data_IF_508659777514
#
_entry.id   IF_508659777514
#
_cell.length_a   1.000
_cell.length_b   1.000
_cell.length_c   1.000
_cell.angle_alpha   90.00
_cell.angle_beta   90.00
_cell.angle_gamma   90.00
#
_symmetry.space_group_name_H-M   'P 1'
#
loop_
_entity.id
_entity.type
_entity.pdbx_description
1 polymer ?
#
# COMPACT_ATOMS: atom_id res chain seq x y z
N UNK A 1 2.71 -10.78 34.14
CA UNK A 1 3.45 -11.80 32.96
C UNK A 1 3.57 -11.33 31.91
N UNK A 2 4.79 -11.07 31.71
CA UNK A 2 4.62 -10.11 30.59
C UNK A 2 5.47 -11.34 29.59
N UNK A 3 5.02 -11.09 28.19
CA UNK A 3 5.67 -11.96 27.08
C UNK A 3 5.69 -10.40 26.43
N UNK A 4 7.48 -10.22 26.63
CA UNK A 4 7.90 -8.52 25.73
C UNK A 4 8.67 -9.36 24.57
N UNK A 5 9.29 -10.81 24.60
CA UNK A 5 9.90 -11.47 23.41
C UNK A 5 9.75 -11.62 21.97
N UNK A 6 8.05 -11.26 21.67
CA UNK A 6 7.98 -11.57 20.17
C UNK A 6 8.24 -9.93 19.68
N UNK A 7 8.39 -8.91 20.11
CA UNK A 7 9.14 -7.72 19.29
C UNK A 7 10.34 -7.52 19.41
N UNK A 8 11.06 -7.97 19.96
CA UNK A 8 12.26 -7.67 19.93
C UNK A 8 12.87 -8.82 19.36
N UNK A 9 12.40 -10.17 19.47
CA UNK A 9 12.72 -11.45 18.08
C UNK A 9 11.87 -11.25 16.81
N UNK A 10 11.38 -10.43 16.07
CA UNK A 10 11.11 -10.01 15.18
C UNK A 10 11.83 -8.99 14.36
N UNK A 11 12.26 -7.81 15.72
CA UNK A 11 13.55 -6.92 15.05
C UNK A 11 14.73 -7.41 14.63
N UNK A 12 15.18 -8.32 15.74
CA UNK A 12 16.60 -8.88 16.00
C UNK A 12 16.48 -10.08 14.14
N UNK A 13 15.46 -10.65 14.49
CA UNK A 13 15.18 -11.22 12.81
C UNK A 13 15.08 -10.74 11.42
N UNK A 14 14.50 -9.25 11.52
CA UNK A 14 14.52 -8.37 10.36
C UNK A 14 15.86 -7.96 9.86
N UNK A 15 16.60 -7.76 11.47
CA UNK A 15 17.91 -7.20 11.16
C UNK A 15 18.67 -7.78 11.01
N UNK A 16 18.61 -9.15 11.06
CA UNK A 16 20.00 -10.47 10.72
C UNK A 16 18.95 -10.42 8.82
N UNK A 17 17.60 -10.46 8.51
CA UNK A 17 17.49 -11.05 7.51
C UNK A 17 17.15 -9.97 6.48
N UNK A 18 17.31 -8.38 6.91
CA UNK A 18 16.76 -7.46 6.11
C UNK A 18 17.36 -7.17 4.54
N UNK A 19 18.34 -7.23 4.76
CA UNK A 19 18.98 -7.14 3.93
C UNK A 19 18.93 -8.63 2.01
N UNK A 20 18.79 -9.73 2.75
CA UNK A 20 18.68 -10.72 1.63
C UNK A 20 17.09 -11.03 1.77
N UNK A 21 15.94 -10.30 2.18
CA UNK A 21 14.50 -10.83 2.68
C UNK A 21 14.12 -9.50 1.28
N UNK A 22 14.18 -10.59 0.24
CA UNK A 22 13.47 -9.44 -1.34
C UNK A 22 12.14 -9.47 -1.54
N UNK A 23 11.06 -10.38 -0.77
CA UNK A 23 9.70 -10.19 -0.48
C UNK A 23 9.05 -10.59 0.88
N UNK A 24 8.20 -10.31 1.00
CA UNK A 24 7.36 -10.68 2.35
C UNK A 24 5.90 -10.32 2.44
N UNK A 25 5.26 -11.26 2.49
CA UNK A 25 3.70 -11.00 2.29
C UNK A 25 3.76 -11.27 3.99
N UNK A 26 2.54 -10.05 4.29
CA UNK A 26 2.70 -9.88 5.86
C UNK A 26 0.79 -9.64 6.01
N UNK A 27 0.69 -10.43 6.85
CA UNK A 27 -1.05 -11.06 6.81
C UNK A 27 -0.91 -10.88 8.89
N UNK A 28 -0.57 -9.90 9.25
CA UNK A 28 -0.93 -9.36 10.72
C UNK A 28 -2.20 -8.77 10.55
N UNK A 29 -3.19 -8.81 12.14
CA UNK A 29 -4.23 -8.70 11.88
C UNK A 29 -4.84 -6.80 12.23
N UNK A 30 -3.63 -5.91 11.75
CA UNK A 30 -4.12 -4.91 11.81
C UNK A 30 -5.29 -4.28 11.31
N UNK A 31 -6.02 -3.09 12.16
CA UNK A 31 -7.14 -2.49 12.10
C UNK A 31 -8.51 -3.92 12.70
N UNK A 32 -8.49 -4.82 13.53
CA UNK A 32 -9.20 -5.81 13.99
C UNK A 32 -9.59 -5.04 15.61
N UNK A 33 -8.82 -4.04 15.49
CA UNK A 33 -9.27 -3.27 17.28
C UNK A 33 -9.58 -1.94 17.38
N UNK A 34 -10.04 -1.41 17.96
CA UNK A 34 -10.47 -0.16 18.39
C UNK A 34 -9.20 0.78 18.21
N UNK A 35 -8.66 2.35 17.93
CA UNK A 35 -7.93 3.08 17.80
C UNK A 35 -7.28 3.39 19.09
N UNK A 36 -8.49 3.19 20.30
CA UNK A 36 -7.51 3.20 21.31
C UNK A 36 -7.04 2.62 22.45
N UNK A 37 -6.57 1.53 21.43
CA UNK A 37 -6.39 0.20 22.70
C UNK A 37 -5.04 0.31 22.31
N UNK A 38 -4.48 1.16 23.52
CA UNK A 38 -2.94 1.40 23.85
C UNK A 38 -1.96 0.02 23.08
N UNK A 39 -2.33 -0.89 22.91
CA UNK A 39 -1.51 -2.23 22.75
C UNK A 39 -0.83 -1.87 21.41
N UNK A 40 -2.42 -1.43 20.40
CA UNK A 40 -1.91 -1.36 18.99
C UNK A 40 -1.31 -0.02 18.87
N UNK A 41 -1.01 0.66 19.90
CA UNK A 41 0.66 1.81 19.56
C UNK A 41 1.66 1.48 19.65
N UNK A 42 1.38 0.52 20.71
CA UNK A 42 3.05 -0.34 20.75
C UNK A 42 3.45 -1.14 19.77
N UNK A 43 2.76 -1.48 19.72
CA UNK A 43 2.67 -2.79 18.72
C UNK A 43 2.76 -2.06 17.23
N UNK A 44 2.35 -1.11 16.78
CA UNK A 44 2.31 -0.48 15.55
C UNK A 44 4.04 0.48 15.84
N UNK A 45 4.28 1.22 16.63
CA UNK A 45 5.30 1.79 16.78
C UNK A 45 6.57 0.53 16.22
N UNK A 46 6.62 -0.20 17.41
CA UNK A 46 7.96 -1.58 17.32
C UNK A 46 7.79 -2.04 15.32
N UNK A 47 6.43 -2.24 15.09
CA UNK A 47 6.68 -2.69 13.86
C UNK A 47 7.16 -1.63 12.68
N UNK A 48 7.36 -0.35 13.13
CA UNK A 48 7.15 0.73 12.07
C UNK A 48 8.80 0.98 12.12
N UNK A 49 9.79 0.58 13.06
CA UNK A 49 11.01 0.93 13.47
C UNK A 49 11.57 -0.34 13.50
N UNK A 50 10.85 -1.86 13.28
CA UNK A 50 11.86 -2.82 12.94
C UNK A 50 11.33 -3.22 11.34
N UNK A 51 10.58 -2.01 10.53
CA UNK A 51 10.58 -2.31 9.10
C UNK A 51 11.23 -2.13 8.60
N UNK A 52 12.15 -0.86 8.98
CA UNK A 52 13.28 -0.31 8.72
C UNK A 52 14.67 -0.61 8.52
N UNK A 53 14.64 -1.81 8.88
CA UNK A 53 15.51 -2.91 8.60
C UNK A 53 15.74 -3.70 7.31
N UNK A 54 14.46 -3.96 6.78
CA UNK A 54 13.96 -4.49 5.68
C UNK A 54 14.73 -3.87 4.20
N UNK A 55 15.84 -3.44 4.30
CA UNK A 55 16.68 -2.81 3.24
C UNK A 55 17.31 -3.48 2.00
N UNK A 56 16.51 -5.06 2.16
CA UNK A 56 16.82 -5.75 1.09
C UNK A 56 15.31 -5.88 0.21
N UNK A 57 14.00 -4.94 0.44
CA UNK A 57 13.04 -5.73 0.37
C UNK A 57 12.79 -5.00 -1.03
N UNK A 58 12.29 -5.79 -2.24
CA UNK A 58 11.71 -5.46 -3.19
C UNK A 58 10.34 -5.89 -3.95
N UNK A 59 9.92 -6.59 -2.65
CA UNK A 59 8.38 -6.83 -2.95
C UNK A 59 7.55 -6.76 -1.26
N UNK A 60 6.73 -5.82 -1.18
CA UNK A 60 5.66 -6.18 -0.39
C UNK A 60 4.23 -6.17 -0.28
N UNK A 61 3.51 -7.27 0.52
CA UNK A 61 2.49 -7.53 0.15
C UNK A 61 1.56 -7.13 2.20
N UNK A 62 0.81 -6.10 2.47
CA UNK A 62 0.41 -6.04 3.37
C UNK A 62 -1.15 -6.39 3.34
N UNK A 63 -1.58 -7.75 4.01
CA UNK A 63 -3.12 -8.10 3.62
C UNK A 63 -4.06 -7.63 4.58
N UNK A 64 -3.18 -7.91 6.22
CA UNK A 64 -4.29 -7.73 7.57
C UNK A 64 -3.92 -6.04 8.04
N UNK A 65 -3.95 -5.06 6.93
CA UNK A 65 -3.46 -3.81 7.20
C UNK A 65 -1.87 -3.92 7.04
N UNK A 66 -1.70 -2.63 6.65
CA UNK A 66 -0.66 -2.27 7.12
C UNK A 66 -0.31 -0.95 8.49
N UNK A 67 0.07 -0.80 9.46
CA UNK A 67 0.49 0.19 10.56
C UNK A 67 0.93 1.28 9.45
N UNK A 68 2.36 1.13 8.88
CA UNK A 68 2.53 2.28 8.41
C UNK A 68 1.61 2.98 7.14
N UNK A 69 1.18 2.03 5.73
CA UNK A 69 0.65 2.74 4.40
C UNK A 69 -1.05 3.37 5.18
N UNK A 70 -1.25 3.41 6.15
CA UNK A 70 -2.77 4.04 6.61
C UNK A 70 -2.25 5.24 7.43
N UNK A 71 -0.78 4.94 8.20
CA UNK A 71 -0.49 5.93 8.71
C UNK A 71 1.06 6.80 8.91
N UNK A 72 0.94 6.78 7.38
CA UNK A 72 2.43 7.13 7.18
C UNK A 72 2.78 7.99 7.17
N UNK A 73 1.67 9.25 8.00
CA UNK A 73 2.38 10.41 8.63
C UNK A 73 3.14 10.72 10.22
N UNK A 74 3.40 9.29 10.77
CA UNK A 74 4.34 9.68 11.76
C UNK A 74 5.64 9.09 11.60
N UNK A 75 5.64 8.39 9.96
CA UNK A 75 7.17 7.47 9.56
C UNK A 75 7.06 7.98 8.11
N UNK A 76 7.42 9.45 7.85
CA UNK A 76 7.84 9.92 6.66
C UNK A 76 8.83 9.16 6.38
N UNK A 77 9.70 8.99 5.08
CA UNK A 77 10.42 8.60 4.43
C UNK A 77 10.84 7.10 4.27
N UNK A 78 9.76 6.08 5.10
CA UNK A 78 9.96 4.77 4.75
C UNK A 78 10.11 3.75 3.63
N UNK A 79 9.47 4.69 2.46
CA UNK A 79 9.05 4.13 1.52
C UNK A 79 10.76 4.52 0.72
N UNK A 80 11.41 5.62 1.27
CA UNK A 80 12.63 5.90 0.55
C UNK A 80 13.37 4.89 1.06
N UNK A 81 13.60 4.53 2.70
CA UNK A 81 14.69 3.88 3.18
C UNK A 81 14.42 2.12 2.50
N UNK A 82 13.31 2.04 1.97
CA UNK A 82 12.84 0.48 1.14
C UNK A 82 13.64 1.22 -0.80
N UNK A 83 14.84 1.41 -0.86
CA UNK A 83 15.25 1.90 -2.26
C UNK A 83 14.76 1.53 -2.86
N UNK A 84 14.87 -0.72 -2.94
CA UNK A 84 15.05 -1.10 -3.53
C UNK A 84 13.38 -1.69 -3.99
N UNK A 85 12.34 -1.39 -2.89
CA UNK A 85 11.21 -1.94 -3.20
C UNK A 85 10.31 -1.31 -4.78
N UNK A 86 9.73 -2.24 -5.72
CA UNK A 86 9.40 -2.34 -6.60
C UNK A 86 8.06 -2.34 -7.08
N UNK A 87 7.46 -3.28 -5.82
CA UNK A 87 6.11 -3.79 -5.81
C UNK A 87 5.48 -3.80 -4.28
N UNK A 88 4.31 -3.00 -4.19
CA UNK A 88 3.88 -2.67 -3.10
C UNK A 88 2.27 -3.40 -3.25
N UNK A 89 1.78 -4.20 -2.50
CA UNK A 89 0.25 -4.42 -2.49
C UNK A 89 -0.19 -3.49 -1.09
N UNK A 90 -1.47 -3.51 -0.44
CA UNK A 90 -2.25 -3.45 0.64
C UNK A 90 -3.76 -3.30 0.70
N UNK A 91 -4.21 -3.66 1.74
CA UNK A 91 -5.83 -3.77 1.90
C UNK A 91 -5.92 -2.45 3.02
N UNK A 92 -7.63 -2.64 2.53
CA UNK A 92 -8.42 -1.24 3.66
C UNK A 92 -7.53 -0.14 3.37
N UNK A 93 -6.97 0.59 2.50
CA UNK A 93 -6.23 2.10 2.77
C UNK A 93 -7.16 3.05 1.78
N UNK A 94 -7.15 3.73 2.93
CA UNK A 94 -7.70 5.14 2.88
C UNK A 94 -7.17 6.14 1.66
N UNK A 95 -7.67 6.31 0.35
CA UNK A 95 -7.31 6.86 -0.82
C UNK A 95 -7.22 8.70 -0.21
N UNK A 96 -7.80 8.72 0.51
CA UNK A 96 -7.60 10.26 1.02
C UNK A 96 -6.53 10.97 1.99
N UNK A 97 -6.15 9.67 2.58
CA UNK A 97 -4.56 10.42 3.70
C UNK A 97 -3.49 11.13 2.38
N UNK A 98 -3.21 12.05 2.98
CA UNK A 98 -2.09 12.62 1.97
C UNK A 98 -0.69 12.13 2.28
N UNK A 99 -0.44 11.15 3.82
CA UNK A 99 0.15 10.72 3.61
C UNK A 99 0.86 9.50 3.07
N UNK A 100 0.01 8.82 2.67
CA UNK A 100 0.04 7.76 1.41
C UNK A 100 0.61 8.17 0.13
N UNK A 101 0.32 9.11 -0.64
CA UNK A 101 0.76 9.58 -1.87
C UNK A 101 2.16 10.50 -2.27
N UNK A 102 2.65 11.02 -1.00
CA UNK A 102 3.76 11.84 -0.49
C UNK A 102 4.46 10.52 -0.36
N UNK A 103 4.54 9.59 0.16
CA UNK A 103 5.38 8.13 -0.27
C UNK A 103 5.61 7.79 -1.01
N UNK A 104 4.16 7.49 -1.56
CA UNK A 104 3.93 6.76 -3.24
C UNK A 104 5.04 7.27 -4.33
N UNK A 105 5.02 8.90 -3.92
CA UNK A 105 5.39 9.31 -5.00
C UNK A 105 6.90 9.56 -5.38
N UNK A 106 7.57 9.68 -3.92
CA UNK A 106 8.59 9.45 -3.52
C UNK A 106 9.47 8.39 -3.77
N UNK A 107 8.80 7.19 -3.48
CA UNK A 107 9.59 5.78 -3.82
C UNK A 107 10.01 5.72 -5.41
N UNK A 108 11.62 6.10 -5.23
CA UNK A 108 11.92 6.22 -6.74
C UNK A 108 11.73 4.74 -7.54
N UNK A 109 12.15 3.30 -6.87
CA UNK A 109 11.68 2.55 -7.24
C UNK A 109 11.22 1.56 -7.77
N UNK A 110 9.73 2.14 -6.73
CA UNK A 110 8.60 1.42 -7.10
C UNK A 110 7.80 1.41 -8.15
N UNK A 111 7.46 0.55 -9.03
CA UNK A 111 6.69 0.23 -10.53
C UNK A 111 5.61 -0.20 -10.22
N UNK A 112 4.85 -0.83 -9.73
CA UNK A 112 3.86 -1.27 -8.83
C UNK A 112 2.87 -1.15 -7.54
N UNK A 113 1.78 -0.69 -7.62
CA UNK A 113 1.39 -0.79 -6.81
C UNK A 113 -0.62 -1.34 -6.32
N UNK A 114 -1.12 -2.18 -5.93
CA UNK A 114 -2.12 -2.76 -5.50
C UNK A 114 -2.62 -2.32 -4.58
N UNK A 115 -3.49 -1.56 -4.40
CA UNK A 115 -4.52 -1.54 -3.45
C UNK A 115 -5.60 -2.33 -3.43
N UNK A 116 -6.17 -3.51 -2.72
CA UNK A 116 -6.84 -3.91 -2.25
C UNK A 116 -7.99 -3.65 -1.70
N UNK A 117 -9.62 -3.51 -1.34
CA UNK A 117 -10.57 -2.96 -0.88
C UNK A 117 -10.33 -1.15 -0.02
N UNK A 118 -9.65 -0.40 -1.14
CA UNK A 118 -9.76 0.79 -0.92
C UNK A 118 -11.19 1.47 -0.41
N UNK A 119 -10.95 2.64 0.97
CA UNK A 119 -11.73 3.23 0.96
C UNK A 119 -11.64 4.96 1.16
N UNK A 120 -12.60 5.29 1.10
CA UNK A 120 -12.67 7.06 1.42
C UNK A 120 -13.57 7.31 2.27
N UNK A 121 -12.36 8.53 3.00
CA UNK A 121 -13.74 8.79 4.55
C UNK A 121 -14.19 10.40 3.93
N UNK A 122 -15.51 10.72 3.69
CA UNK A 122 -16.24 11.93 3.66
C UNK A 122 -16.19 12.19 2.51
N UNK A 123 -15.62 11.49 0.91
CA UNK A 123 -15.68 11.65 -0.36
C UNK A 123 -16.09 10.85 -0.70
N UNK A 124 -16.48 10.77 -2.20
CA UNK A 124 -16.82 9.57 -2.63
C UNK A 124 -15.90 9.16 -3.61
N UNK A 125 -15.01 9.78 -4.56
CA UNK A 125 -13.68 9.86 -5.26
C UNK A 125 -12.80 10.49 -4.96
N UNK A 126 -12.11 10.00 -5.84
CA UNK A 126 -10.38 10.35 -5.54
C UNK A 126 -9.56 10.01 -6.38
N UNK A 127 -9.05 11.44 -6.99
CA UNK A 127 -7.95 11.38 -8.61
C UNK A 127 -6.76 11.30 -7.84
N UNK A 128 -6.04 9.76 -8.29
CA UNK A 128 -4.84 9.55 -8.08
C UNK A 128 -3.62 9.90 -8.42
N UNK A 129 -3.79 10.27 -9.68
CA UNK A 129 -3.11 11.47 -10.78
C UNK A 129 -2.58 12.20 -10.37
N UNK A 130 -4.12 12.99 -10.09
CA UNK A 130 -3.48 14.55 -9.14
C UNK A 130 -2.65 14.44 -7.72
N UNK A 131 -3.24 13.44 -6.88
CA UNK A 131 -2.02 13.39 -5.49
C UNK A 131 -0.78 12.97 -6.15
N UNK A 132 -0.34 12.50 -6.82
CA UNK A 132 0.75 11.77 -7.26
C UNK A 132 1.66 13.39 -8.12
N UNK A 133 0.93 13.45 -9.49
CA UNK A 133 1.21 15.08 -9.47
C UNK A 133 1.57 15.82 -9.04
N UNK A 134 1.05 16.57 -7.83
CA UNK A 134 0.92 17.35 -6.70
C UNK A 134 2.82 17.23 -5.69
N UNK A 135 3.32 16.27 -6.13
CA UNK A 135 4.86 16.07 -5.72
C UNK A 135 5.64 15.88 -6.51
N UNK A 136 5.16 15.76 -7.69
CA UNK A 136 6.37 15.24 -8.97
C UNK A 136 6.19 16.94 -9.57
N UNK A 137 4.86 17.99 -10.10
CA UNK A 137 5.12 18.96 -10.27
C UNK A 137 5.63 20.18 -9.52
N UNK A 138 7.00 20.90 -10.12
CA UNK A 138 7.41 22.27 -9.57
C UNK A 138 6.91 22.85 -9.30
N UNK A 139 5.40 23.53 -10.28
CA UNK A 139 4.50 24.27 -10.20
C UNK A 139 3.86 24.49 -8.58
N UNK A 140 3.97 23.00 -8.34
CA UNK A 140 3.19 23.16 -7.07
C UNK A 140 4.13 22.85 -5.88
N UNK A 141 5.42 22.68 -5.96
CA UNK A 141 6.51 22.64 -4.79
C UNK A 141 6.96 21.32 -5.11
N UNK A 142 6.99 20.44 -6.15
CA UNK A 142 7.02 19.13 -6.00
C UNK A 142 8.69 18.88 -6.59
N UNK A 143 8.79 17.91 -6.77
CA UNK A 143 10.07 17.38 -7.30
C UNK A 143 10.01 16.39 -8.69
N UNK A 144 10.41 17.13 -9.85
CA UNK A 144 10.63 16.20 -11.08
C UNK A 144 11.08 15.18 -11.42
N UNK A 145 12.27 15.33 -10.21
CA UNK A 145 13.22 14.09 -10.32
C UNK A 145 12.52 12.29 -10.08
N UNK A 146 11.59 12.92 -8.95
CA UNK A 146 10.56 11.62 -8.56
C UNK A 146 9.83 11.10 -9.73
N UNK A 147 9.32 11.83 -10.81
CA UNK A 147 8.51 11.59 -11.88
C UNK A 147 9.40 10.20 -12.58
N UNK A 148 8.38 9.39 -12.96
CA UNK A 148 9.15 7.86 -13.78
C UNK A 148 7.35 7.10 -14.00
N UNK A 149 7.87 5.95 -14.61
CA UNK A 149 6.62 4.59 -14.68
C UNK A 149 6.07 4.25 -13.68
N UNK A 150 4.98 4.10 -13.16
CA UNK A 150 4.09 3.74 -12.16
C UNK A 150 2.95 3.01 -12.40
N UNK A 151 2.38 2.14 -12.22
CA UNK A 151 1.11 1.44 -12.57
C UNK A 151 0.61 1.18 -11.11
N UNK A 152 -0.48 1.65 -11.12
CA UNK A 152 -1.64 1.38 -9.63
C UNK A 152 -2.79 0.50 -9.97
N UNK A 153 -2.95 -0.77 -9.38
CA UNK A 153 -4.45 -0.96 -9.37
C UNK A 153 -5.10 -0.86 -8.56
N UNK A 154 -6.33 -0.82 -8.60
CA UNK A 154 -7.43 -0.21 -7.85
C UNK A 154 -8.42 -1.61 -7.65
N UNK A 155 -8.24 -2.93 -6.57
CA UNK A 155 -8.61 -4.01 -6.43
C UNK A 155 -10.29 -3.81 -6.08
N UNK A 156 -11.25 -3.77 -6.36
CA UNK A 156 -12.71 -3.68 -5.24
C UNK A 156 -13.43 -5.02 -5.58
N UNK A 157 -14.25 -5.45 -4.28
CA UNK A 157 -15.20 -6.40 -5.13
C UNK A 157 -16.21 -6.32 -6.61
N UNK A 158 -16.60 -6.83 -7.32
CA UNK A 158 -17.18 -6.45 -8.58
C UNK A 158 -18.81 -5.53 -8.18
N UNK A 159 -19.26 -5.60 -7.34
CA UNK A 159 -20.33 -4.83 -7.05
C UNK A 159 -20.04 -3.29 -6.18
N UNK A 160 -18.81 -3.12 -6.37
CA UNK A 160 -18.24 -1.66 -5.60
C UNK A 160 -18.82 -0.50 -6.49
N UNK A 161 -19.18 0.19 -6.19
CA UNK A 161 -19.25 1.67 -6.93
C UNK A 161 -17.20 2.60 -7.26
N UNK A 162 -17.59 2.53 -8.55
CA UNK A 162 -16.06 3.58 -8.64
C UNK A 162 -16.06 4.47 -8.10
N UNK A 163 -14.48 4.28 -7.29
CA UNK A 163 -14.29 5.01 -6.64
C UNK A 163 -12.75 6.37 -7.00
N UNK A 164 -12.36 5.76 -8.13
CA UNK A 164 -11.76 6.68 -9.25
C UNK A 164 -12.33 7.78 -9.84
N UNK A 165 -11.41 8.78 -9.75
CA UNK A 165 -11.90 10.25 -10.27
C UNK A 165 -10.71 10.03 -11.32
N UNK A 166 -11.15 10.04 -12.94
CA UNK A 166 -10.55 10.23 -13.93
C UNK A 166 -10.57 11.61 -14.60
N UNK A 167 -11.00 12.47 -13.74
CA UNK A 167 -11.29 13.51 -14.89
C UNK A 167 -10.16 14.77 -14.94
N UNK A 168 -9.72 15.19 -16.31
CA UNK A 168 -8.58 15.82 -16.23
C UNK A 168 -7.00 15.49 -16.27
N UNK A 169 -7.16 13.98 -15.94
CA UNK A 169 -6.31 13.03 -16.54
C UNK A 169 -4.29 13.67 -17.34
N UNK A 170 -5.14 14.40 -18.36
CA UNK A 170 -4.25 14.62 -19.11
C UNK A 170 -3.91 15.94 -18.32
N UNK A 171 -4.27 16.74 -17.42
CA UNK A 171 -3.48 17.72 -16.47
C UNK A 171 -2.58 17.38 -15.88
N UNK A 172 -2.84 16.26 -15.21
CA UNK A 172 -2.36 15.50 -13.88
C UNK A 172 -1.15 14.80 -14.10
N UNK A 173 -1.28 13.84 -15.71
CA UNK A 173 -0.15 13.25 -16.13
C UNK A 173 0.11 13.21 -17.57
N UNK A 174 0.69 14.60 -17.65
CA UNK A 174 0.98 14.48 -19.19
C UNK A 174 1.24 14.01 -19.91
N UNK A 175 2.76 13.40 -19.37
CA UNK A 175 3.48 12.43 -19.99
C UNK A 175 2.89 11.02 -20.04
N UNK A 176 1.80 10.44 -19.26
CA UNK A 176 1.14 9.21 -19.50
C UNK A 176 2.34 8.65 -18.61
N UNK A 177 2.72 8.53 -17.39
CA UNK A 177 3.85 8.01 -16.45
C UNK A 177 3.14 7.56 -15.73
N UNK A 178 1.87 7.47 -15.44
CA UNK A 178 0.98 6.95 -14.33
C UNK A 178 0.07 6.15 -14.63
N UNK A 179 -0.32 4.92 -14.87
CA UNK A 179 -1.34 4.10 -15.13
C UNK A 179 -2.47 3.86 -14.16
N UNK A 180 -3.39 4.38 -13.95
CA UNK A 180 -4.35 3.74 -12.93
C UNK A 180 -5.51 3.14 -13.26
N UNK A 181 -5.43 1.58 -12.87
CA UNK A 181 -6.42 0.57 -13.51
C UNK A 181 -7.61 0.04 -11.94
N UNK A 182 -8.85 -0.64 -12.72
CA UNK A 182 -9.46 -1.10 -11.79
C UNK A 182 -9.57 -2.52 -11.85
N UNK A 183 -9.45 -3.45 -10.50
CA UNK A 183 -10.06 -4.71 -11.20
C UNK A 183 -11.02 -5.21 -10.04
N UNK A 184 -11.91 -5.67 -10.97
CA UNK A 184 -13.15 -6.22 -10.37
C UNK A 184 -12.76 -7.61 -9.55
N UNK A 185 -12.69 -8.01 -8.80
CA UNK A 185 -12.38 -9.14 -7.51
C UNK A 185 -13.74 -9.64 -7.69
N UNK A 186 -13.32 -11.02 -8.09
CA UNK A 186 -15.46 -11.54 -8.82
C UNK A 186 -15.51 -12.79 -7.21
N UNK A 187 -16.81 -12.39 -6.98
CA UNK A 187 -17.29 -13.51 -5.67
C UNK A 187 -18.31 -14.57 -6.25
N UNK A 188 -17.42 -15.68 -5.95
CA UNK A 188 -18.05 -16.79 -6.00
C UNK A 188 -18.80 -17.42 -5.49
N UNK A 189 -19.55 -16.69 -4.01
CA UNK A 189 -20.31 -17.13 -3.27
C UNK A 189 -21.10 -15.70 -2.97
N UNK A 190 -22.65 -15.22 -3.37
CA UNK A 190 -22.69 -13.99 -3.12
C UNK A 190 -23.93 -14.35 -1.75
N UNK A 191 -24.23 -16.09 -0.92
CA UNK A 191 -24.76 -16.71 0.13
C UNK A 191 -24.02 -16.22 0.89
N UNK A 192 -23.19 -16.01 1.45
CA UNK A 192 -21.86 -16.56 2.67
C UNK A 192 -20.56 -15.54 2.91
N UNK A 193 -20.15 -15.31 1.85
CA UNK A 193 -19.51 -14.19 1.29
C UNK A 193 -19.41 -12.79 2.45
N UNK A 194 -18.61 -12.91 3.35
CA UNK A 194 -18.37 -11.60 4.01
C UNK A 194 -17.62 -10.46 3.09
N UNK A 195 -18.62 -9.59 2.09
CA UNK A 195 -17.74 -9.02 1.49
C UNK A 195 -16.29 -8.05 1.83
N UNK A 196 -16.78 -8.03 3.44
CA UNK A 196 -15.22 -7.12 3.64
C UNK A 196 -13.99 -8.25 3.39
N UNK A 197 -14.36 -9.46 3.28
CA UNK A 197 -12.96 -10.23 3.65
C UNK A 197 -12.60 -10.66 2.04
N UNK A 198 -13.40 -10.37 0.57
CA UNK A 198 -13.23 -11.06 -0.38
C UNK A 198 -11.92 -10.81 -1.05
N UNK A 199 -11.80 -9.19 -1.12
CA UNK A 199 -10.81 -8.63 -1.73
C UNK A 199 -9.12 -8.82 -0.40
N UNK A 200 -9.42 -9.56 0.35
CA UNK A 200 -8.61 -9.48 1.26
C UNK A 200 -8.16 -11.32 0.59
N UNK A 201 -8.75 -12.23 0.65
CA UNK A 201 -8.26 -13.07 0.87
C UNK A 201 -7.92 -13.56 -1.38
N UNK A 202 -8.74 -12.29 -1.96
CA UNK A 202 -8.36 -12.97 -3.03
C UNK A 202 -6.90 -11.91 -3.10
N UNK A 203 -6.24 -11.71 -2.19
CA UNK A 203 -5.00 -10.60 -2.93
C UNK A 203 -4.41 -11.56 -1.63
N UNK A 204 -4.29 -12.21 -0.32
CA UNK A 204 -3.63 -13.26 -0.19
C UNK A 204 -3.17 -14.60 -0.91
N UNK A 205 -4.04 -15.07 -1.91
CA UNK A 205 -3.98 -15.84 -2.31
C UNK A 205 -3.25 -15.80 -3.84
N UNK A 206 -3.48 -14.16 -4.62
CA UNK A 206 -2.75 -13.79 -5.78
C UNK A 206 -0.81 -13.53 -5.22
N UNK A 207 -0.83 -12.88 -3.73
CA UNK A 207 0.87 -12.56 -3.14
C UNK A 207 0.76 -14.28 -3.15
N UNK A 208 0.56 -15.17 -2.75
CA UNK A 208 0.87 -16.35 -2.99
C UNK A 208 1.11 -17.02 -3.89
N UNK A 209 0.54 -16.82 -5.10
CA UNK A 209 0.66 -17.65 -5.88
C UNK A 209 1.44 -16.74 -7.48
N UNK A 210 1.92 -15.53 -6.15
CA UNK A 210 3.05 -14.62 -7.29
C UNK A 210 2.24 -13.81 -9.05
N UNK A 211 0.84 -14.08 -8.84
CA UNK A 211 0.04 -13.71 -10.10
C UNK A 211 -0.58 -12.32 -9.62
N UNK A 212 -0.31 -11.21 -8.67
CA UNK A 212 -1.05 -10.41 -7.85
C UNK A 212 -0.43 -9.30 -9.25
N UNK A 213 0.69 -9.45 -9.79
CA UNK A 213 1.23 -8.25 -10.67
C UNK A 213 1.34 -8.39 -11.84
N UNK A 214 0.25 -8.70 -12.63
CA UNK A 214 0.36 -9.89 -13.91
C UNK A 214 1.06 -8.57 -15.08
N UNK A 215 1.53 -9.12 -15.80
CA UNK A 215 2.58 -8.29 -17.25
C UNK A 215 1.84 -6.90 -17.10
N UNK A 216 2.75 -6.22 -16.32
CA UNK A 216 3.40 -4.86 -16.59
C UNK A 216 3.72 -4.52 -18.13
N UNK A 217 2.83 -4.33 -19.03
CA UNK A 217 3.03 -4.02 -20.62
C UNK A 217 2.77 -5.55 -21.34
N UNK A 218 2.23 -5.36 -21.78
CA UNK A 218 2.14 -5.96 -23.66
C UNK A 218 1.13 -4.77 -24.07
#
# INVERSE_FOLDING_TARGET
>A
MESPEVPSLVRDLFTHIGQSLHRLILDLPWGRTPPNDMVNTHLHNMFSESFTALTGIEELIAVGGLPAVDRWSHVHHLCQQWSNLRRLAAFQVNLAEQGLWHNIARAHSLEQLVIAQPFLLRLNTWNVKASINEHWDPEFGGNSSCARPLSITIANHEFSPPIIDTSNDSLHDPQGLINVSSFDVPIADTTKARVDYICRDWLLQEAKQDTLWGDAGA
#
